data_IF_429821466347
#
_entry.id   IF_429821466347
#
_cell.length_a   1.000
_cell.length_b   1.000
_cell.length_c   1.000
_cell.angle_alpha   90.00
_cell.angle_beta   90.00
_cell.angle_gamma   90.00
#
_symmetry.space_group_name_H-M   'P 1'
#
loop_
_entity.id
_entity.type
_entity.pdbx_description
1 polymer ?
#
# COMPACT_ATOMS: atom_id res chain seq x y z
N UNK A 1 14.78 20.12 51.95
CA UNK A 1 13.05 20.10 51.13
C UNK A 1 12.83 20.82 50.00
N UNK A 2 13.94 21.68 49.77
CA UNK A 2 13.65 22.91 48.74
C UNK A 2 14.61 21.81 47.46
N UNK A 3 15.31 21.20 47.55
CA UNK A 3 15.94 20.42 46.91
C UNK A 3 15.28 19.06 46.39
N UNK A 4 14.46 18.49 47.06
CA UNK A 4 13.42 17.57 46.31
C UNK A 4 12.31 17.57 45.66
N UNK A 5 11.38 19.22 45.73
CA UNK A 5 10.61 19.64 45.06
C UNK A 5 11.04 19.52 44.15
N UNK A 6 12.37 20.52 43.40
CA UNK A 6 12.40 20.51 42.34
C UNK A 6 12.88 19.48 41.27
N UNK A 7 13.24 17.77 41.84
CA UNK A 7 13.36 16.65 41.43
C UNK A 7 12.10 16.20 40.90
N UNK A 8 11.04 16.17 41.94
CA UNK A 8 9.77 15.98 41.49
C UNK A 8 9.28 16.93 40.32
N UNK A 9 9.57 17.66 39.95
CA UNK A 9 8.76 19.02 38.57
C UNK A 9 9.53 18.44 37.65
N UNK A 10 10.69 17.84 37.75
CA UNK A 10 11.52 17.56 36.60
C UNK A 10 11.23 16.46 35.66
N UNK A 11 10.76 15.37 37.03
CA UNK A 11 10.28 14.51 36.15
C UNK A 11 8.74 14.15 35.74
N UNK A 12 8.03 14.86 36.70
CA UNK A 12 6.61 14.92 35.76
C UNK A 12 6.98 15.54 34.24
N UNK A 13 7.77 16.56 34.12
CA UNK A 13 7.77 17.16 32.70
C UNK A 13 8.16 16.07 31.73
N UNK A 14 8.53 14.76 32.03
CA UNK A 14 9.12 13.92 30.73
C UNK A 14 8.18 13.05 30.69
N UNK A 15 7.00 13.23 31.45
CA UNK A 15 5.84 12.24 30.91
C UNK A 15 4.67 12.85 29.59
N UNK A 16 4.75 14.10 29.32
CA UNK A 16 4.17 14.23 28.44
C UNK A 16 4.41 14.04 26.75
N UNK A 17 4.31 12.70 26.85
CA UNK A 17 4.82 10.95 26.08
C UNK A 17 4.06 12.08 24.69
N UNK A 18 4.56 11.96 23.66
CA UNK A 18 4.44 12.70 22.19
C UNK A 18 2.78 12.73 21.87
N UNK A 19 1.75 12.56 22.27
CA UNK A 19 0.80 12.24 21.81
C UNK A 19 0.28 13.73 20.81
N UNK A 20 0.53 13.30 19.68
CA UNK A 20 0.09 14.20 18.64
C UNK A 20 -1.45 14.10 18.31
N UNK A 21 -2.18 14.72 17.49
CA UNK A 21 -3.42 14.83 16.84
C UNK A 21 -2.88 13.81 15.42
N UNK A 22 -3.68 12.54 15.21
CA UNK A 22 -3.64 11.97 13.94
C UNK A 22 -4.86 12.35 13.21
N UNK A 23 -4.16 12.53 11.93
CA UNK A 23 -4.84 13.26 10.60
C UNK A 23 -4.68 12.09 9.54
N UNK A 24 -6.40 12.14 9.02
CA UNK A 24 -6.28 11.56 7.63
C UNK A 24 -5.81 12.80 6.78
N UNK A 25 -4.92 12.84 5.30
CA UNK A 25 -4.37 13.98 4.83
C UNK A 25 -4.58 13.27 3.04
N UNK A 26 -5.76 14.30 2.90
CA UNK A 26 -5.56 14.12 1.31
C UNK A 26 -4.27 14.63 0.17
N UNK A 27 -4.04 13.51 -0.45
CA UNK A 27 -2.98 13.77 -1.82
C UNK A 27 -3.61 13.46 -3.00
N UNK A 28 -3.17 15.29 -3.70
CA UNK A 28 -3.56 15.52 -5.04
C UNK A 28 -2.75 14.09 -5.92
N UNK A 29 -1.29 14.68 -5.10
CA UNK A 29 -0.02 14.19 -6.15
C UNK A 29 1.38 13.43 -4.71
N UNK A 30 2.09 12.98 -5.60
CA UNK A 30 3.28 12.69 -4.69
C UNK A 30 4.24 13.79 -4.45
N UNK A 31 3.98 15.05 -5.00
CA UNK A 31 4.82 16.17 -4.78
C UNK A 31 4.22 16.89 -3.26
N UNK A 32 2.90 16.84 -2.92
CA UNK A 32 2.20 17.01 -1.97
C UNK A 32 2.77 16.73 -0.64
N UNK A 33 3.17 15.21 -1.01
CA UNK A 33 3.06 14.26 0.28
C UNK A 33 4.94 14.71 0.54
N UNK A 34 5.79 14.71 -0.61
CA UNK A 34 7.34 15.73 -0.13
C UNK A 34 7.42 16.87 0.61
N UNK A 35 6.32 18.04 0.06
CA UNK A 35 6.38 19.40 0.74
C UNK A 35 5.86 19.07 2.02
N UNK A 36 4.60 17.88 2.28
CA UNK A 36 4.23 17.75 3.89
C UNK A 36 5.16 17.17 4.59
N UNK A 37 6.36 16.53 3.79
CA UNK A 37 7.01 16.10 5.04
C UNK A 37 8.66 16.68 5.44
N UNK A 38 8.55 17.70 4.21
CA UNK A 38 9.62 18.74 4.66
C UNK A 38 9.30 19.73 4.92
N UNK A 39 7.91 19.62 5.89
CA UNK A 39 7.62 20.55 6.86
C UNK A 39 8.27 19.84 8.11
N UNK A 40 8.97 20.46 8.62
CA UNK A 40 10.08 20.46 10.32
C UNK A 40 9.09 19.36 11.58
N UNK A 41 7.48 19.56 11.50
CA UNK A 41 6.64 19.09 12.04
C UNK A 41 6.05 18.59 11.88
N UNK A 42 5.87 17.52 10.87
CA UNK A 42 4.66 16.64 10.29
C UNK A 42 5.44 15.24 10.17
N UNK A 43 4.53 14.44 11.24
CA UNK A 43 5.32 12.61 11.10
C UNK A 43 4.21 11.91 10.06
N UNK A 44 4.54 11.03 8.94
CA UNK A 44 3.85 10.31 7.68
C UNK A 44 4.00 9.00 8.38
N UNK A 45 2.80 8.30 9.31
CA UNK A 45 2.55 7.25 9.28
C UNK A 45 2.20 6.08 8.48
N UNK A 46 1.34 6.46 7.72
CA UNK A 46 1.07 5.73 6.39
C UNK A 46 0.96 6.52 5.36
N UNK A 47 1.22 6.05 4.15
CA UNK A 47 1.04 6.87 3.05
C UNK A 47 0.35 5.61 1.72
N UNK A 48 -0.35 5.86 0.57
CA UNK A 48 -0.09 5.88 -0.74
C UNK A 48 -0.71 6.74 -1.40
N UNK A 49 -1.26 6.30 -2.42
CA UNK A 49 -1.26 7.75 -3.71
C UNK A 49 -2.20 8.72 -3.68
N UNK A 50 -3.30 8.22 -2.61
CA UNK A 50 -4.60 9.56 -2.40
C UNK A 50 -4.67 9.90 -0.93
N UNK A 51 -3.81 9.50 -0.44
CA UNK A 51 -4.00 10.13 1.26
C UNK A 51 -2.68 9.67 2.33
N UNK A 52 -2.49 10.15 3.13
CA UNK A 52 -1.54 9.98 4.23
C UNK A 52 -1.86 9.87 5.36
N UNK A 53 -1.61 9.36 6.76
CA UNK A 53 -1.69 8.92 7.88
C UNK A 53 -0.75 9.67 8.39
N UNK A 54 -1.04 10.93 9.13
CA UNK A 54 0.32 11.90 9.61
C UNK A 54 -0.28 12.87 10.83
N UNK A 55 1.02 12.82 11.66
CA UNK A 55 0.90 13.64 13.02
C UNK A 55 1.36 14.75 13.22
N UNK A 56 1.25 15.51 13.91
CA UNK A 56 2.23 17.15 13.88
C UNK A 56 1.45 17.98 13.26
N UNK A 57 2.15 19.26 13.08
CA UNK A 57 1.42 20.76 12.51
C UNK A 57 1.20 20.11 11.59
N UNK A 58 0.14 19.39 10.89
CA UNK A 58 -0.24 19.59 9.52
C UNK A 58 -1.11 20.93 9.27
N UNK A 59 -0.57 22.06 8.27
CA UNK A 59 -0.47 22.82 8.39
C UNK A 59 -2.12 23.69 7.42
N UNK A 60 -3.00 24.31 7.61
CA UNK A 60 -4.36 24.91 6.41
C UNK A 60 -4.14 24.56 5.10
N UNK A 61 -3.36 24.29 4.69
CA UNK A 61 -3.40 24.25 3.02
C UNK A 61 -3.75 22.88 3.20
N UNK A 62 -3.41 21.81 3.43
CA UNK A 62 -3.95 20.60 3.63
C UNK A 62 -5.61 20.41 3.62
N UNK A 63 -6.06 19.54 2.82
CA UNK A 63 -7.02 19.10 3.65
C UNK A 63 -6.77 17.88 3.92
N UNK A 64 -7.45 17.99 5.68
CA UNK A 64 -7.08 17.25 6.52
C UNK A 64 -8.55 16.82 7.35
N UNK A 65 -8.31 15.79 7.87
CA UNK A 65 -9.27 15.13 8.80
C UNK A 65 -8.95 14.56 9.79
N UNK A 66 -9.53 14.72 10.94
CA UNK A 66 -9.41 14.94 12.52
C UNK A 66 -9.32 12.90 12.46
N UNK A 67 -8.80 12.00 12.45
CA UNK A 67 -8.84 10.57 13.37
C UNK A 67 -8.69 10.48 14.44
N UNK A 68 -7.37 10.97 15.21
CA UNK A 68 -7.72 11.07 16.93
C UNK A 68 -6.80 11.59 17.66
N UNK A 69 -6.92 12.41 18.40
CA UNK A 69 -6.78 13.45 19.66
C UNK A 69 -5.80 12.21 20.22
N UNK A 70 -4.65 13.08 21.04
CA UNK A 70 -3.95 12.26 21.73
C UNK A 70 -3.70 10.45 21.27
N UNK A 71 -3.40 10.57 19.79
CA UNK A 71 -2.59 9.14 19.38
C UNK A 71 -1.70 9.02 20.12
N UNK A 72 -1.33 7.49 19.82
CA UNK A 72 -0.43 6.40 20.55
C UNK A 72 -0.17 6.64 22.36
N UNK A 73 -1.04 7.31 22.90
CA UNK A 73 -1.10 8.03 24.25
C UNK A 73 -1.30 6.13 24.73
N UNK A 74 -2.16 4.90 24.56
CA UNK A 74 -2.31 4.03 25.43
C UNK A 74 -1.43 2.93 24.28
N UNK A 75 -1.32 1.93 25.15
CA UNK A 75 -0.25 0.49 24.35
C UNK A 75 -1.69 -0.33 23.10
N UNK A 76 -1.84 0.61 23.05
CA UNK A 76 -2.90 -0.03 21.58
C UNK A 76 -2.44 0.83 20.11
N UNK A 77 -2.23 -0.35 19.21
CA UNK A 77 -1.83 0.39 17.61
C UNK A 77 -3.22 0.51 16.87
N UNK A 78 -3.04 1.31 15.84
CA UNK A 78 -3.63 1.59 14.82
C UNK A 78 -3.73 1.09 13.89
N UNK A 79 -4.76 0.32 13.21
CA UNK A 79 -5.12 -0.44 12.00
C UNK A 79 -5.85 -0.12 11.04
N UNK A 80 -5.46 0.18 10.00
CA UNK A 80 -6.57 1.09 8.54
C UNK A 80 -7.21 -0.75 7.69
N UNK A 81 -8.69 -0.20 7.71
CA UNK A 81 -9.04 -1.52 7.27
C UNK A 81 -9.66 -1.52 5.82
N UNK A 82 -9.76 -1.04 5.00
CA UNK A 82 -10.02 -1.31 3.87
C UNK A 82 -11.72 -1.56 3.48
N UNK A 83 -12.40 -1.06 3.15
CA UNK A 83 -14.02 -1.67 3.15
C UNK A 83 -14.42 -2.12 2.06
N UNK A 84 -15.16 -2.97 1.74
CA UNK A 84 -15.70 -3.88 0.96
C UNK A 84 -16.80 -3.16 -0.04
N UNK A 85 -16.67 -2.69 -1.10
CA UNK A 85 -17.76 -1.78 -2.11
C UNK A 85 -19.10 -2.26 -2.16
N UNK A 86 -19.51 -3.62 -1.31
CA UNK A 86 -20.23 -3.95 -1.94
C UNK A 86 -20.97 -4.43 0.42
N UNK A 87 -21.86 -4.48 0.22
CA UNK A 87 -21.91 -4.90 1.50
C UNK A 87 -21.09 -4.01 3.13
N UNK A 88 -20.65 -2.77 2.57
CA UNK A 88 -19.40 -1.68 3.75
C UNK A 88 -20.53 -1.91 5.48
N UNK A 89 -21.77 -1.67 5.08
CA UNK A 89 -22.70 -1.29 6.61
C UNK A 89 -22.82 -2.05 7.26
N UNK A 90 -22.88 -3.33 6.75
CA UNK A 90 -22.40 -4.81 7.81
C UNK A 90 -21.20 -4.65 7.96
N UNK A 91 -20.27 -4.26 7.00
CA UNK A 91 -19.15 -5.26 7.62
C UNK A 91 -18.00 -4.18 8.52
N UNK A 92 -18.76 -2.55 8.34
CA UNK A 92 -18.41 -1.54 9.48
C UNK A 92 -19.56 -2.00 10.86
N UNK A 93 -20.49 -2.74 10.83
CA UNK A 93 -21.09 -2.87 12.06
C UNK A 93 -20.25 -3.62 12.97
N UNK A 94 -20.14 -4.81 12.20
CA UNK A 94 -18.99 -5.83 12.84
C UNK A 94 -17.47 -5.20 13.36
N UNK A 95 -16.95 -4.69 12.87
CA UNK A 95 -15.63 -4.01 13.10
C UNK A 95 -16.06 -3.10 14.33
N UNK A 96 -16.95 -2.04 14.46
CA UNK A 96 -17.26 -1.21 15.50
C UNK A 96 -17.92 -2.10 16.78
N UNK A 97 -18.80 -3.15 16.38
CA UNK A 97 -18.51 -4.37 17.58
C UNK A 97 -17.65 -4.37 18.42
N UNK A 98 -16.13 -5.37 17.35
CA UNK A 98 -15.44 -5.71 17.73
C UNK A 98 -14.37 -5.16 18.39
N UNK A 99 -13.79 -3.32 17.39
CA UNK A 99 -12.56 -2.97 17.84
C UNK A 99 -12.97 -1.62 17.98
N UNK A 100 -12.62 -0.53 18.76
CA UNK A 100 -12.31 0.52 18.93
C UNK A 100 -12.17 1.24 17.29
N UNK A 101 -13.16 1.46 16.61
CA UNK A 101 -13.18 2.39 15.69
C UNK A 101 -12.89 3.99 15.70
N UNK A 102 -12.08 4.80 15.62
CA UNK A 102 -11.84 5.86 15.73
C UNK A 102 -12.05 6.96 14.31
N UNK A 103 -11.86 6.06 12.84
CA UNK A 103 -12.18 7.09 12.35
C UNK A 103 -12.82 6.05 11.00
N UNK A 104 -13.94 6.62 10.26
CA UNK A 104 -14.24 5.66 9.26
C UNK A 104 -14.90 7.10 8.07
N UNK A 105 -15.08 6.56 6.61
CA UNK A 105 -15.23 7.04 5.43
C UNK A 105 -15.77 5.64 4.55
N UNK A 106 -16.04 5.82 3.13
CA UNK A 106 -16.76 5.25 2.20
C UNK A 106 -15.93 4.37 2.05
N UNK A 107 -14.30 4.26 1.63
CA UNK A 107 -13.09 3.69 1.57
C UNK A 107 -12.54 2.49 2.63
N UNK A 108 -12.59 3.06 4.11
CA UNK A 108 -11.58 2.82 4.88
C UNK A 108 -12.29 3.10 6.15
N UNK A 109 -12.13 2.35 7.38
CA UNK A 109 -12.23 2.29 8.66
C UNK A 109 -10.71 2.32 8.98
N UNK A 110 -10.38 3.09 10.29
CA UNK A 110 -9.62 3.31 11.58
C UNK A 110 -9.68 2.91 12.92
N UNK A 111 -9.17 1.79 13.32
CA UNK A 111 -9.36 1.01 14.56
C UNK A 111 -8.33 1.01 15.45
N UNK A 112 -8.45 0.80 16.76
CA UNK A 112 -7.32 0.59 18.02
C UNK A 112 -7.52 -0.82 18.22
N UNK A 113 -6.25 -1.19 18.49
CA UNK A 113 -6.38 -2.93 18.61
C UNK A 113 -5.26 -3.32 18.96
N UNK A 114 -5.15 -4.49 19.78
CA UNK A 114 -3.84 -5.22 20.20
C UNK A 114 -3.82 -5.87 19.18
N UNK A 115 -2.13 -6.36 18.53
CA UNK A 115 -1.71 -7.28 17.38
C UNK A 115 -2.67 -8.60 18.02
N UNK A 116 -3.27 -9.36 19.07
CA UNK A 116 -3.51 -10.41 19.25
C UNK A 116 -5.18 -10.79 18.23
N UNK A 117 -5.77 -9.34 18.80
CA UNK A 117 -7.14 -9.09 18.76
C UNK A 117 -7.39 -9.04 17.03
N UNK A 118 -6.66 -7.82 16.25
CA UNK A 118 -7.11 -7.71 15.06
C UNK A 118 -6.75 -9.16 14.12
N UNK A 119 -5.80 -10.03 14.60
CA UNK A 119 -5.59 -11.18 13.88
C UNK A 119 -6.42 -12.13 13.58
N UNK A 120 -7.59 -11.48 14.68
CA UNK A 120 -9.25 -12.89 14.67
C UNK A 120 -10.31 -11.59 13.57
N UNK A 121 -9.74 -10.56 13.33
CA UNK A 121 -10.72 -9.80 11.93
C UNK A 121 -10.40 -10.27 10.77
N UNK A 122 -12.05 -11.19 10.16
CA UNK A 122 -12.06 -11.56 9.04
C UNK A 122 -11.97 -10.19 8.14
N UNK A 123 -11.16 -10.34 7.16
CA UNK A 123 -10.36 -9.05 6.26
C UNK A 123 -11.14 -9.73 5.14
N UNK A 124 -12.18 -8.13 4.82
CA UNK A 124 -12.99 -8.54 3.48
C UNK A 124 -12.58 -8.87 2.03
N UNK A 125 -11.10 -8.22 2.40
CA UNK A 125 -10.31 -8.10 1.39
C UNK A 125 -9.37 -8.17 1.39
N UNK A 126 -8.38 -8.75 0.53
CA UNK A 126 -6.87 -9.28 0.46
C UNK A 126 -6.10 -8.10 0.64
N UNK A 127 -5.18 -8.11 1.34
CA UNK A 127 -4.29 -7.30 2.14
C UNK A 127 -4.97 -6.23 2.48
N UNK A 128 -6.27 -6.12 3.28
CA UNK A 128 -7.19 -4.76 3.17
C UNK A 128 -7.06 -4.38 4.68
N UNK A 129 -6.08 -4.97 5.36
CA UNK A 129 -5.77 -5.04 6.73
C UNK A 129 -4.20 -4.25 7.15
N UNK A 130 -4.03 -2.95 7.42
CA UNK A 130 -3.05 -2.28 7.48
C UNK A 130 -2.62 -1.58 8.77
N UNK A 131 -1.11 -2.06 9.38
CA UNK A 131 -0.93 -1.42 10.80
C UNK A 131 -0.13 -0.35 10.63
N UNK A 132 -0.81 0.75 11.11
CA UNK A 132 -0.31 2.43 10.96
C UNK A 132 0.83 2.00 11.88
N UNK A 133 2.11 2.61 11.17
CA UNK A 133 3.27 2.68 12.14
C UNK A 133 2.91 3.57 13.15
N UNK A 134 3.70 3.58 14.12
CA UNK A 134 4.05 4.77 15.24
C UNK A 134 5.08 5.61 14.75
N UNK A 135 5.99 5.11 14.34
CA UNK A 135 6.93 5.56 13.46
C UNK A 135 7.09 6.26 12.24
N UNK A 136 7.44 7.31 11.90
CA UNK A 136 7.61 8.07 10.81
C UNK A 136 7.97 7.27 9.57
N UNK A 137 7.38 6.77 8.25
CA UNK A 137 7.83 6.01 7.22
C UNK A 137 8.52 7.12 6.41
N UNK A 138 10.04 6.06 5.73
CA UNK A 138 10.83 6.62 5.09
C UNK A 138 10.46 6.52 4.21
N UNK A 139 10.42 7.74 3.19
CA UNK A 139 10.18 8.12 2.01
C UNK A 139 11.25 7.65 1.13
N UNK A 140 10.48 7.00 -0.30
CA UNK A 140 11.78 6.71 -1.22
C UNK A 140 12.65 7.57 -1.30
N UNK A 141 13.83 7.82 -1.32
CA UNK A 141 15.08 8.99 -1.66
C UNK A 141 14.90 8.14 -3.52
N UNK A 142 14.73 9.32 -4.40
CA UNK A 142 15.45 8.91 -5.36
C UNK A 142 16.55 9.09 -5.38
N UNK A 143 17.02 7.63 -5.28
CA UNK A 143 19.40 7.26 -5.72
C UNK A 143 19.00 7.90 -6.57
N UNK A 144 20.08 9.05 -6.60
CA UNK A 144 20.64 9.83 -7.92
C UNK A 144 21.49 8.37 -8.43
N UNK A 145 21.24 7.56 -9.42
CA UNK A 145 22.09 6.66 -9.95
C UNK A 145 23.14 7.34 -10.59
N UNK A 146 23.83 7.66 -9.76
CA UNK A 146 25.73 7.69 -10.42
C UNK A 146 25.86 6.72 -11.16
N UNK A 147 25.10 6.68 -12.70
CA UNK A 147 25.55 5.36 -13.36
C UNK A 147 27.37 6.08 -13.88
N UNK A 148 28.25 5.47 -12.85
CA UNK A 148 29.70 5.55 -13.23
C UNK A 148 29.18 4.95 -15.04
N UNK A 149 30.08 5.49 -15.92
CA UNK A 149 29.93 4.80 -17.12
C UNK A 149 30.82 3.90 -17.28
N UNK A 150 31.19 2.65 -17.01
CA UNK A 150 31.45 1.64 -16.50
C UNK A 150 31.43 1.10 -17.83
N UNK A 151 32.57 1.09 -18.66
CA UNK A 151 32.40 0.18 -20.31
C UNK A 151 31.51 -0.29 -20.57
N UNK A 152 30.61 -0.26 -21.07
CA UNK A 152 29.42 -1.00 -20.97
C UNK A 152 29.15 -2.41 -21.72
N UNK A 153 28.69 -3.31 -20.36
CA UNK A 153 28.87 -4.72 -20.38
C UNK A 153 28.46 -5.36 -21.88
N UNK A 154 29.63 -5.61 -22.58
CA UNK A 154 29.35 -6.15 -24.01
C UNK A 154 28.17 -7.04 -23.92
N UNK A 155 28.36 -7.98 -22.99
CA UNK A 155 27.21 -9.48 -23.15
C UNK A 155 25.86 -8.29 -22.53
N UNK A 156 25.59 -7.10 -21.93
CA UNK A 156 24.39 -6.72 -22.06
C UNK A 156 23.88 -5.98 -23.57
N UNK A 157 24.72 -5.29 -24.06
CA UNK A 157 25.03 -4.21 -25.11
C UNK A 157 24.31 -5.98 -25.92
N UNK A 158 25.02 -6.55 -26.30
CA UNK A 158 24.78 -7.99 -27.35
C UNK A 158 23.23 -8.34 -27.32
N UNK A 159 22.67 -8.55 -25.64
CA UNK A 159 21.24 -9.11 -25.44
C UNK A 159 20.32 -7.93 -25.70
N UNK A 160 20.98 -6.91 -25.85
CA UNK A 160 19.87 -5.49 -25.98
C UNK A 160 19.57 -5.50 -27.45
N UNK A 161 20.73 -5.53 -28.35
CA UNK A 161 20.93 -5.59 -29.59
C UNK A 161 20.09 -6.91 -30.85
N UNK A 162 20.07 -7.97 -29.82
CA UNK A 162 18.81 -9.12 -29.72
C UNK A 162 17.99 -9.27 -30.09
N UNK A 163 17.53 -7.82 -29.92
CA UNK A 163 15.84 -7.50 -29.28
C UNK A 163 15.30 -6.91 -30.37
N UNK A 164 14.44 -7.81 -31.26
CA UNK A 164 14.08 -7.19 -31.95
C UNK A 164 12.63 -6.52 -31.97
N UNK A 165 12.35 -5.66 -31.91
CA UNK A 165 11.08 -4.26 -31.62
C UNK A 165 9.95 -4.65 -32.34
N UNK A 166 9.82 -5.06 -33.84
CA UNK A 166 9.37 -5.71 -35.34
C UNK A 166 8.30 -6.80 -34.46
N UNK A 167 9.10 -8.14 -33.80
CA UNK A 167 8.38 -9.08 -33.46
C UNK A 167 7.84 -9.03 -32.09
N UNK A 168 8.11 -8.09 -30.96
CA UNK A 168 7.75 -7.67 -30.40
C UNK A 168 5.99 -6.92 -30.53
N UNK A 169 6.30 -5.88 -31.44
CA UNK A 169 4.41 -5.62 -32.15
C UNK A 169 3.90 -6.32 -32.75
N UNK A 170 4.41 -7.18 -33.30
CA UNK A 170 3.69 -8.18 -33.80
C UNK A 170 3.09 -9.02 -32.99
N UNK A 171 3.91 -9.33 -31.74
CA UNK A 171 2.99 -10.18 -30.47
C UNK A 171 2.21 -9.63 -30.07
N UNK A 172 2.59 -8.31 -29.58
CA UNK A 172 1.62 -7.54 -29.03
C UNK A 172 0.08 -7.29 -29.89
N UNK A 173 0.47 -6.96 -31.08
CA UNK A 173 -1.03 -7.23 -31.98
C UNK A 173 -1.80 -8.18 -32.13
N UNK A 174 -1.09 -9.53 -31.95
CA UNK A 174 -1.68 -10.04 -31.83
C UNK A 174 -2.66 -10.83 -30.41
N UNK A 175 -1.87 -10.16 -29.87
CA UNK A 175 -2.41 -10.47 -28.41
C UNK A 175 -3.72 -9.47 -28.22
N UNK A 176 -3.56 -8.15 -28.69
CA UNK A 176 -4.94 -7.44 -28.60
C UNK A 176 -5.71 -7.66 -29.95
N UNK A 177 -5.94 -8.69 -30.98
CA UNK A 177 -6.62 -9.28 -31.92
C UNK A 177 -7.28 -10.13 -31.94
N UNK A 178 -7.36 -10.46 -30.64
CA UNK A 178 -8.37 -11.09 -29.06
C UNK A 178 -9.97 -10.45 -28.48
N UNK A 179 -9.48 -9.31 -28.46
CA UNK A 179 -10.35 -8.13 -28.40
C UNK A 179 -10.65 -7.67 -26.68
N UNK A 180 -10.81 -8.78 -25.85
CA UNK A 180 -10.75 -9.37 -24.20
C UNK A 180 -10.05 -10.72 -23.84
N UNK A 181 -9.58 -11.00 -22.77
CA UNK A 181 -8.91 -11.98 -22.21
C UNK A 181 -9.22 -11.93 -20.77
N UNK A 182 -10.81 -11.73 -20.74
CA UNK A 182 -11.55 -12.32 -19.52
C UNK A 182 -11.33 -13.82 -18.98
N UNK A 183 -10.79 -13.47 -17.87
CA UNK A 183 -10.51 -15.24 -17.60
C UNK A 183 -11.37 -16.08 -17.57
N UNK A 184 -12.49 -16.20 -18.09
CA UNK A 184 -13.46 -17.44 -18.48
C UNK A 184 -14.08 -17.38 -19.55
N UNK A 185 -12.96 -16.47 -20.78
CA UNK A 185 -13.82 -16.18 -21.81
C UNK A 185 -12.81 -17.24 -22.76
N UNK A 186 -13.47 -17.87 -23.83
CA UNK A 186 -13.07 -18.47 -24.86
C UNK A 186 -11.34 -17.92 -25.19
N UNK A 187 -11.80 -16.88 -25.56
CA UNK A 187 -10.55 -15.89 -26.28
C UNK A 187 -9.07 -15.85 -25.19
N UNK A 188 -9.46 -15.88 -23.78
CA UNK A 188 -8.31 -16.50 -22.57
C UNK A 188 -7.86 -17.76 -22.82
N UNK A 189 -8.70 -18.81 -23.21
CA UNK A 189 -7.87 -19.81 -23.52
C UNK A 189 -7.46 -20.25 -24.94
N UNK A 190 -7.73 -19.13 -25.88
CA UNK A 190 -6.85 -19.04 -27.31
C UNK A 190 -5.84 -18.71 -27.13
N UNK A 191 -5.77 -17.40 -26.24
CA UNK A 191 -4.40 -17.09 -25.82
C UNK A 191 -3.59 -17.90 -25.11
N UNK A 192 -3.71 -18.61 -24.23
CA UNK A 192 -3.05 -19.04 -23.78
C UNK A 192 -2.42 -20.53 -24.07
N UNK A 193 -2.96 -21.10 -25.26
CA UNK A 193 -2.64 -21.79 -25.90
C UNK A 193 -1.92 -21.11 -26.95
N UNK A 194 -1.87 -20.51 -27.69
CA UNK A 194 -0.88 -19.47 -28.75
C UNK A 194 0.68 -18.88 -27.78
N UNK A 195 0.53 -18.48 -26.14
CA UNK A 195 1.41 -18.67 -25.65
C UNK A 195 2.29 -20.10 -25.33
N UNK A 196 1.71 -20.50 -25.21
CA UNK A 196 1.92 -22.16 -24.83
C UNK A 196 2.69 -22.70 -26.02
N UNK A 197 2.48 -22.82 -27.24
CA UNK A 197 2.68 -22.81 -28.86
C UNK A 197 3.92 -21.66 -28.71
N UNK A 198 4.11 -20.47 -28.78
CA UNK A 198 5.20 -19.70 -28.91
C UNK A 198 6.34 -20.50 -27.98
N UNK A 199 6.18 -20.42 -26.72
CA UNK A 199 7.60 -20.81 -26.07
C UNK A 199 7.79 -22.48 -26.63
N UNK A 200 6.90 -23.19 -26.84
CA UNK A 200 7.19 -24.74 -27.38
C UNK A 200 8.14 -24.47 -28.39
N UNK A 201 7.66 -23.46 -29.61
CA UNK A 201 8.80 -23.44 -30.66
C UNK A 201 10.10 -22.79 -30.38
N UNK A 202 10.11 -22.10 -29.48
CA UNK A 202 11.53 -22.24 -28.47
C UNK A 202 12.32 -23.14 -28.40
N UNK A 203 11.66 -24.21 -28.17
CA UNK A 203 12.09 -25.51 -27.74
C UNK A 203 11.90 -25.23 -26.25
N UNK A 204 10.83 -25.09 -25.18
CA UNK A 204 10.56 -25.32 -23.94
C UNK A 204 9.74 -26.31 -23.39
N UNK A 205 9.73 -26.51 -22.52
CA UNK A 205 9.02 -27.64 -22.36
C UNK A 205 7.69 -26.50 -21.89
N UNK A 206 6.24 -26.87 -21.86
CA UNK A 206 5.26 -26.07 -21.01
C UNK A 206 4.46 -26.95 -20.78
N UNK A 207 3.56 -26.03 -19.31
CA UNK A 207 2.24 -26.55 -18.80
C UNK A 207 1.58 -25.37 -18.59
N UNK A 208 0.39 -25.46 -18.66
CA UNK A 208 -0.63 -24.58 -18.84
C UNK A 208 -1.62 -25.03 -17.25
N UNK A 209 -1.40 -24.09 -16.38
CA UNK A 209 -2.09 -24.64 -15.03
C UNK A 209 -3.23 -24.03 -15.01
N UNK A 210 -4.57 -24.10 -15.06
CA UNK A 210 -5.81 -23.66 -14.70
C UNK A 210 -6.45 -23.63 -13.83
N UNK A 211 -6.38 -22.37 -12.97
CA UNK A 211 -6.70 -22.34 -11.47
C UNK A 211 -8.46 -21.73 -11.72
N UNK A 212 -8.85 -22.31 -11.49
CA UNK A 212 -10.73 -23.25 -11.34
C UNK A 212 -11.67 -22.48 -12.09
N UNK A 213 -12.31 -22.96 -13.02
CA UNK A 213 -13.95 -23.46 -12.49
C UNK A 213 -14.15 -24.49 -13.61
N UNK A 214 -13.74 -25.67 -13.39
CA UNK A 214 -13.79 -27.66 -14.16
C UNK A 214 -13.09 -27.55 -15.08
N UNK A 215 -12.06 -27.90 -14.93
CA UNK A 215 -11.50 -29.03 -16.18
C UNK A 215 -12.09 -29.55 -17.08
N UNK A 216 -13.16 -28.83 -17.56
CA UNK A 216 -13.58 -29.61 -18.95
C UNK A 216 -13.36 -28.96 -20.22
N UNK A 217 -12.16 -29.74 -21.09
CA UNK A 217 -12.08 -29.36 -22.09
C UNK A 217 -13.28 -29.26 -22.84
N UNK A 218 -14.30 -28.11 -23.11
CA UNK A 218 -15.50 -28.34 -24.27
C UNK A 218 -14.78 -28.52 -25.33
#
# INVERSE_FOLDING_TARGET
MRKLVFTFFLIALVINAFSQNLYKVHLDNTKKLSTLVETENVAVHYYNDVFCIASGDVGEKYTKQLVEKNAWGNHEDYYLVWLPLKEADGYIEKIANQFNMVYQDDQIAIVKSTTEAINQLNVALHGGLVKIQQHPVRLPQMQQFNYDLRTADTTIENMVAAVQADSIMADIQHMEDYGTREYNSLEAIEAQDWIQAQFERYGLSTEVLYAGADGAKM
#
